data_IF_876982894895
#
_entry.id   IF_876982894895
#
_cell.length_a   1.000
_cell.length_b   1.000
_cell.length_c   1.000
_cell.angle_alpha   90.00
_cell.angle_beta   90.00
_cell.angle_gamma   90.00
#
_symmetry.space_group_name_H-M   'P 1'
#
loop_
_entity.id
_entity.type
_entity.pdbx_description
1 polymer ?
#
# COMPACT_ATOMS: atom_id res chain seq x y z
N UNK A 1 16.09 -6.19 -4.14
CA UNK A 1 16.80 -4.79 -4.34
C UNK A 1 18.15 -5.68 -4.75
N UNK A 2 19.47 -4.55 -4.99
CA UNK A 2 21.00 -4.71 -5.39
C UNK A 2 21.75 -4.84 -4.38
N UNK A 3 21.12 -3.92 -3.54
CA UNK A 3 22.59 -3.72 -2.15
C UNK A 3 21.41 -4.20 -0.79
N UNK A 4 21.96 -4.24 -0.28
CA UNK A 4 21.54 -4.94 1.61
C UNK A 4 20.30 -3.76 2.28
N UNK A 5 20.75 -3.25 1.83
CA UNK A 5 19.55 -1.88 2.32
C UNK A 5 18.50 -2.19 1.74
N UNK A 6 18.47 -2.32 0.22
CA UNK A 6 17.44 -2.32 -0.55
C UNK A 6 17.16 -3.66 -0.45
N UNK A 7 17.84 -4.95 -0.72
CA UNK A 7 16.88 -5.98 0.46
C UNK A 7 16.64 -6.27 1.33
N UNK A 8 16.87 -5.00 2.36
CA UNK A 8 16.05 -5.25 3.79
C UNK A 8 14.11 -4.40 3.08
N UNK A 9 15.02 -3.38 2.50
CA UNK A 9 13.48 -2.63 2.50
C UNK A 9 12.40 -3.63 1.91
N UNK A 10 12.39 -4.65 0.61
CA UNK A 10 12.39 -5.34 0.09
C UNK A 10 11.75 -6.44 1.02
N UNK A 11 12.02 -6.92 2.13
CA UNK A 11 11.89 -8.31 3.17
C UNK A 11 10.68 -7.69 3.89
N UNK A 12 10.96 -6.64 4.33
CA UNK A 12 10.26 -5.45 5.05
C UNK A 12 8.88 -5.01 4.87
N UNK A 13 8.51 -4.61 3.81
CA UNK A 13 7.56 -4.25 2.40
C UNK A 13 6.91 -5.41 2.44
N UNK A 14 7.60 -6.11 1.29
CA UNK A 14 6.81 -7.60 1.79
C UNK A 14 5.87 -8.28 2.48
N UNK A 15 6.09 -8.16 4.14
CA UNK A 15 5.39 -8.70 5.03
C UNK A 15 4.02 -7.67 5.36
N UNK A 16 4.53 -6.24 5.20
CA UNK A 16 3.85 -5.39 5.41
C UNK A 16 2.78 -4.82 4.62
N UNK A 17 3.15 -5.69 2.99
CA UNK A 17 1.79 -5.25 2.17
C UNK A 17 0.80 -6.81 2.71
N UNK A 18 1.32 -8.04 2.97
CA UNK A 18 0.52 -8.99 3.13
C UNK A 18 -0.17 -8.92 4.03
N UNK A 19 0.19 -8.22 5.56
CA UNK A 19 -0.61 -7.78 6.15
C UNK A 19 -1.45 -6.32 5.99
N UNK A 20 -1.38 -5.40 5.12
CA UNK A 20 -2.38 -4.61 5.00
C UNK A 20 -3.08 -5.13 3.57
N UNK A 21 -3.09 -6.44 2.97
CA UNK A 21 -3.69 -7.23 2.07
C UNK A 21 -5.10 -8.09 3.05
N UNK A 22 -4.59 -8.79 4.05
CA UNK A 22 -5.20 -9.53 4.93
C UNK A 22 -5.77 -8.69 5.57
N UNK A 23 -5.68 -7.35 6.45
CA UNK A 23 -6.48 -6.19 6.42
C UNK A 23 -7.79 -5.93 5.90
N UNK A 24 -7.76 -5.98 4.56
CA UNK A 24 -8.86 -5.87 4.05
C UNK A 24 -9.82 -6.82 3.50
N UNK A 25 -8.96 -7.94 3.03
CA UNK A 25 -9.70 -9.29 2.82
C UNK A 25 -10.75 -9.96 4.51
N UNK A 26 -9.61 -9.83 5.12
CA UNK A 26 -10.74 -9.78 6.43
C UNK A 26 -11.81 -9.01 6.74
N UNK A 27 -12.15 -7.87 6.26
CA UNK A 27 -13.02 -6.84 6.51
C UNK A 27 -14.18 -7.36 5.11
N UNK A 28 -13.91 -7.65 3.88
CA UNK A 28 -14.36 -7.75 3.02
C UNK A 28 -15.19 -9.04 2.55
N UNK A 29 -14.75 -10.29 3.06
CA UNK A 29 -15.11 -11.68 2.97
C UNK A 29 -15.93 -11.60 4.97
N UNK A 30 -16.46 -10.92 5.53
CA UNK A 30 -16.82 -11.44 6.82
C UNK A 30 -17.98 -11.03 6.97
N UNK A 31 -19.10 -11.91 7.40
CA UNK A 31 -20.74 -11.46 7.32
C UNK A 31 -21.13 -10.23 8.12
N UNK A 32 -20.38 -9.85 9.04
CA UNK A 32 -20.58 -8.65 9.52
C UNK A 32 -19.81 -7.41 8.42
N UNK A 33 -19.67 -7.35 7.73
CA UNK A 33 -19.09 -6.22 6.50
C UNK A 33 -19.30 -5.24 6.83
N UNK A 34 -21.13 -4.69 7.06
CA UNK A 34 -21.28 -3.43 7.09
C UNK A 34 -20.59 -2.37 8.22
N UNK A 35 -20.77 -3.79 9.42
CA UNK A 35 -20.33 -2.87 11.19
C UNK A 35 -18.68 -2.91 10.96
N UNK A 36 -18.24 -3.83 10.33
CA UNK A 36 -16.35 -3.44 10.61
C UNK A 36 -15.93 -2.36 9.23
N UNK A 37 -16.83 -2.46 8.38
CA UNK A 37 -16.48 -1.21 7.05
C UNK A 37 -15.91 0.54 7.75
N UNK A 38 -16.57 0.91 8.47
CA UNK A 38 -16.48 2.20 9.52
C UNK A 38 -14.77 2.11 10.43
N UNK A 39 -15.10 1.38 10.78
CA UNK A 39 -13.63 1.04 11.33
C UNK A 39 -11.71 0.82 10.32
N UNK A 40 -12.10 -0.09 9.59
CA UNK A 40 -11.12 -0.02 8.41
C UNK A 40 -10.94 1.10 7.54
N UNK A 41 -11.98 2.23 7.53
CA UNK A 41 -11.80 3.48 6.57
C UNK A 41 -10.99 4.33 7.48
N UNK A 42 -11.86 3.98 8.91
CA UNK A 42 -10.90 5.48 9.92
C UNK A 42 -9.01 4.95 10.04
N UNK A 43 -8.92 3.32 9.65
CA UNK A 43 -7.45 3.15 10.19
C UNK A 43 -6.96 3.17 8.79
N UNK A 44 -7.53 3.39 7.67
CA UNK A 44 -6.95 3.12 6.26
C UNK A 44 -5.87 4.33 6.23
N UNK A 45 -6.28 5.56 6.01
CA UNK A 45 -5.53 6.92 6.26
C UNK A 45 -4.13 7.14 6.86
N UNK A 46 -4.42 6.24 8.23
CA UNK A 46 -2.91 5.99 9.06
C UNK A 46 -2.32 5.37 8.16
N UNK A 47 -2.79 4.12 7.94
CA UNK A 47 -1.74 3.07 7.16
C UNK A 47 -1.18 3.54 5.70
N UNK A 48 -2.07 4.01 5.17
CA UNK A 48 -1.39 5.11 3.92
C UNK A 48 -0.15 6.41 3.97
N UNK A 49 -0.38 6.33 5.25
CA UNK A 49 0.39 8.13 5.61
C UNK A 49 1.87 6.92 5.74
N UNK A 50 1.87 5.33 6.45
CA UNK A 50 3.21 4.68 7.04
C UNK A 50 3.56 4.76 5.71
N UNK A 51 3.14 4.02 4.45
CA UNK A 51 3.51 3.56 2.85
C UNK A 51 3.93 5.01 2.76
N UNK A 52 3.08 6.35 2.51
CA UNK A 52 3.73 7.65 1.78
C UNK A 52 4.88 8.00 2.53
N UNK A 53 5.57 8.03 3.67
CA UNK A 53 6.35 8.15 4.20
C UNK A 53 7.63 7.48 3.95
N UNK A 54 7.42 5.90 3.93
CA UNK A 54 7.70 4.97 3.98
C UNK A 54 8.58 5.08 2.07
N UNK A 55 7.38 5.81 1.09
CA UNK A 55 8.18 5.82 -0.03
C UNK A 55 9.11 7.04 0.02
N UNK A 56 8.76 7.85 0.65
CA UNK A 56 9.55 9.12 0.76
C UNK A 56 9.52 9.90 -0.54
N UNK A 57 10.59 10.53 -0.88
CA UNK A 57 10.76 10.84 -2.51
C UNK A 57 11.87 9.82 -3.33
N UNK A 58 11.60 8.72 -3.20
CA UNK A 58 12.21 7.55 -4.01
C UNK A 58 11.17 7.16 -5.11
N UNK A 59 11.95 7.03 -6.10
CA UNK A 59 11.13 6.35 -7.35
C UNK A 59 9.83 5.20 -7.55
N UNK A 60 10.85 4.47 -6.36
CA UNK A 60 10.06 3.21 -6.30
C UNK A 60 10.58 2.79 -4.68
N UNK A 61 9.74 1.61 -4.01
CA UNK A 61 9.66 1.17 -2.73
C UNK A 61 11.21 0.63 -2.15
N UNK A 62 11.54 0.12 -2.95
CA UNK A 62 13.06 -0.38 -2.40
C UNK A 62 14.26 1.00 -2.72
N UNK A 63 14.02 1.66 -4.09
CA UNK A 63 15.37 2.61 -4.54
C UNK A 63 15.05 3.27 -5.74
N UNK A 64 15.95 3.39 -6.70
CA UNK A 64 16.06 3.64 -7.87
C UNK A 64 14.77 2.69 -8.81
N UNK A 65 15.46 1.77 -8.73
CA UNK A 65 14.93 0.19 -9.82
C UNK A 65 13.49 -0.13 -9.11
N UNK A 66 12.89 -0.39 -9.87
CA UNK A 66 11.42 -1.54 -10.11
C UNK A 66 12.14 -2.60 -9.29
N UNK A 67 10.91 -3.28 -8.36
CA UNK A 67 10.97 -4.48 -8.10
C UNK A 67 9.92 -5.20 -7.91
N UNK A 68 9.96 -6.73 -7.58
CA UNK A 68 8.97 -6.85 -7.62
C UNK A 68 7.40 -6.44 -6.00
N UNK A 69 8.12 -6.05 -5.10
CA UNK A 69 7.35 -5.58 -4.04
C UNK A 69 6.51 -4.25 -4.88
N UNK A 70 6.87 -3.15 -5.47
CA UNK A 70 6.18 -2.39 -6.41
C UNK A 70 4.98 -3.29 -6.91
N UNK A 71 5.16 -4.00 -7.45
CA UNK A 71 4.21 -4.99 -7.99
C UNK A 71 2.66 -4.92 -7.03
N UNK A 72 3.55 -5.84 -5.53
CA UNK A 72 2.45 -5.92 -4.75
C UNK A 72 1.99 -4.71 -4.33
N UNK A 73 2.76 -3.59 -4.12
CA UNK A 73 2.11 -2.34 -3.44
C UNK A 73 1.07 -1.65 -4.67
N UNK A 74 1.71 -2.05 -5.29
CA UNK A 74 0.63 -1.53 -6.85
C UNK A 74 -0.84 -2.30 -6.73
N UNK A 75 -0.93 -3.36 -6.75
CA UNK A 75 -2.13 -4.00 -6.28
C UNK A 75 -3.41 -3.61 -5.09
N UNK A 76 -2.12 -4.36 -4.01
CA UNK A 76 -2.84 -3.44 -3.07
C UNK A 76 -3.37 -2.00 -2.47
N UNK A 77 -2.58 -0.72 -3.52
CA UNK A 77 -3.17 0.37 -3.24
C UNK A 77 -4.30 0.25 -4.27
N UNK A 78 -4.54 -0.38 -5.23
CA UNK A 78 -5.45 -0.60 -6.46
C UNK A 78 -6.81 -0.93 -5.72
N UNK A 79 -6.59 -1.88 -5.25
CA UNK A 79 -7.70 -2.67 -4.44
C UNK A 79 -8.40 -1.88 -3.49
N UNK A 80 -7.76 -1.06 -2.82
CA UNK A 80 -7.92 0.12 -1.55
C UNK A 80 -8.64 0.98 -2.45
N UNK A 81 -8.26 1.53 -3.31
CA UNK A 81 -8.78 2.78 -4.18
C UNK A 81 -9.98 2.51 -4.99
N UNK A 82 -10.63 1.06 -5.31
CA UNK A 82 -11.37 0.52 -5.84
C UNK A 82 -12.96 0.64 -4.92
N UNK A 83 -11.95 -0.15 -3.26
CA UNK A 83 -12.89 -0.21 -2.22
C UNK A 83 -13.13 1.55 -1.74
N UNK A 84 -12.56 2.22 -1.41
CA UNK A 84 -12.74 3.80 -1.51
C UNK A 84 -11.58 4.58 -2.55
N UNK A 85 -12.54 5.55 -3.37
CA UNK A 85 -12.01 6.00 -4.17
C UNK A 85 -11.09 6.85 -3.98
N UNK A 86 -11.14 7.90 -2.76
CA UNK A 86 -10.71 8.61 -2.72
C UNK A 86 -9.38 8.56 -1.50
N UNK A 87 -9.08 7.86 -1.22
CA UNK A 87 -8.50 6.93 -0.47
C UNK A 87 -6.72 7.77 -0.23
N UNK A 88 -6.47 7.70 -1.99
CA UNK A 88 -5.31 8.27 -2.22
C UNK A 88 -5.11 9.95 -2.52
N UNK A 89 -6.16 10.28 -2.58
CA UNK A 89 -6.29 11.85 -2.46
C UNK A 89 -4.92 12.70 -1.70
N UNK A 90 -5.04 12.68 -0.24
CA UNK A 90 -4.22 12.90 0.70
C UNK A 90 -2.55 12.99 0.27
N UNK A 91 -1.85 11.66 -0.65
CA UNK A 91 -0.83 11.06 -0.95
C UNK A 91 -0.39 11.09 -2.03
N UNK A 92 0.16 12.43 -2.52
CA UNK A 92 0.89 12.87 -3.65
C UNK A 92 1.83 11.94 -4.07
N UNK A 93 2.60 11.33 -3.26
CA UNK A 93 3.78 10.31 -3.98
C UNK A 93 3.34 8.92 -4.21
N UNK A 94 2.32 8.72 -3.59
CA UNK A 94 1.71 7.14 -3.61
C UNK A 94 0.70 7.62 -5.13
N UNK A 95 -0.02 8.38 -5.73
CA UNK A 95 -0.47 8.80 -6.83
C UNK A 95 0.27 8.75 -7.89
N UNK A 96 1.30 9.47 -7.75
CA UNK A 96 2.56 9.34 -8.65
C UNK A 96 2.76 8.43 -8.74
N UNK A 97 2.86 7.07 -7.71
CA UNK A 97 3.74 6.20 -7.94
C UNK A 97 2.52 4.62 -8.93
N UNK A 98 1.36 5.35 -8.64
CA UNK A 98 0.48 4.43 -9.19
C UNK A 98 0.68 4.92 -10.59
N UNK A 99 0.54 6.16 -11.12
CA UNK A 99 1.05 7.11 -12.53
C UNK A 99 1.31 6.39 -13.07
N UNK A 100 3.05 6.13 -12.29
CA UNK A 100 4.37 5.31 -13.16
C UNK A 100 4.09 4.15 -13.29
N UNK A 101 2.82 3.47 -12.57
CA UNK A 101 3.26 2.02 -13.32
C UNK A 101 2.26 1.83 -14.42
N UNK A 102 0.98 2.58 -14.02
CA UNK A 102 0.04 2.26 -15.25
C UNK A 102 -0.55 3.56 -16.22
#
# INVERSE_FOLDING_TARGET
GETEEELLRVDMLENQIMDFRMSLVMVCYNPDFEKLKPGYLEQLPGKLKLFSNFLGDRKWFAGEKLTFVDFLMFDVLEQNRIFEPKCLEPFKNLKDFMDRFG
#
